data_IF_211564236686
#
_entry.id   IF_211564236686
#
_cell.length_a   1.000
_cell.length_b   1.000
_cell.length_c   1.000
_cell.angle_alpha   90.00
_cell.angle_beta   90.00
_cell.angle_gamma   90.00
#
_symmetry.space_group_name_H-M   'P 1'
#
loop_
_entity.id
_entity.type
_entity.pdbx_description
1 polymer ?
#
# COMPACT_ATOMS: atom_id res chain seq x y z
N UNK A 1 32.11 60.04 26.51
CA UNK A 1 32.12 58.73 25.16
C UNK A 1 30.25 58.59 24.98
N UNK A 2 29.54 59.29 23.97
CA UNK A 2 28.04 58.70 24.25
C UNK A 2 28.05 58.45 23.20
N UNK A 3 27.57 56.87 23.67
CA UNK A 3 27.21 55.55 22.89
C UNK A 3 25.46 55.80 22.15
N UNK A 4 25.54 56.01 21.09
CA UNK A 4 24.19 56.51 20.36
C UNK A 4 23.50 54.96 20.29
N UNK A 5 22.60 54.58 20.64
CA UNK A 5 21.88 53.43 20.32
C UNK A 5 21.01 53.88 19.29
N UNK A 6 21.36 53.81 18.21
CA UNK A 6 20.37 53.90 17.09
C UNK A 6 19.11 52.47 17.10
N UNK A 7 18.10 52.75 17.81
CA UNK A 7 17.41 51.96 17.64
C UNK A 7 16.49 52.04 16.10
N UNK A 8 16.98 50.58 15.72
CA UNK A 8 16.19 50.59 14.60
C UNK A 8 14.79 50.28 14.28
N UNK A 9 13.77 51.76 14.04
CA UNK A 9 12.59 51.65 14.23
C UNK A 9 12.47 51.18 12.69
N UNK A 10 12.07 50.15 12.54
CA UNK A 10 11.59 49.16 11.59
C UNK A 10 10.06 50.08 10.97
N UNK A 11 10.05 50.75 10.83
CA UNK A 11 8.81 51.73 9.96
C UNK A 11 7.82 50.64 9.22
N UNK A 12 7.09 49.69 9.57
CA UNK A 12 6.57 48.37 8.76
C UNK A 12 5.70 49.34 7.69
N UNK A 13 6.15 49.71 6.61
CA UNK A 13 5.16 50.64 5.62
C UNK A 13 4.12 49.69 5.02
N UNK A 14 3.02 49.37 4.99
CA UNK A 14 2.01 48.45 4.10
C UNK A 14 1.51 49.34 2.18
N UNK A 15 1.67 48.57 1.56
CA UNK A 15 1.19 49.22 0.15
C UNK A 15 -0.21 49.09 -0.47
N UNK A 16 -1.02 50.37 -0.71
CA UNK A 16 -2.08 49.86 -1.30
C UNK A 16 -2.45 49.82 -2.93
N UNK A 17 -1.05 49.81 -2.83
CA UNK A 17 -0.89 50.18 -4.71
C UNK A 17 -1.62 48.94 -5.27
N UNK A 18 -2.74 49.13 -5.94
CA UNK A 18 -3.51 47.69 -6.95
C UNK A 18 -2.65 46.98 -7.70
N UNK A 19 -1.31 47.40 -7.95
CA UNK A 19 -0.12 46.93 -8.44
C UNK A 19 0.59 45.83 -8.19
N UNK A 20 0.18 45.70 -6.61
CA UNK A 20 1.32 44.73 -5.17
C UNK A 20 0.12 43.97 -5.55
N UNK A 21 1.10 42.56 -5.21
CA UNK A 21 -0.10 40.99 -5.53
C UNK A 21 0.64 39.89 -4.60
N UNK A 22 0.06 39.38 -4.01
CA UNK A 22 1.06 38.32 -3.46
C UNK A 22 1.19 37.15 -4.39
N UNK A 23 2.42 36.42 -4.52
CA UNK A 23 2.24 35.12 -4.94
C UNK A 23 2.70 34.18 -4.28
N UNK A 24 1.36 33.09 -4.81
CA UNK A 24 1.61 31.64 -4.33
C UNK A 24 2.40 30.94 -5.16
N UNK A 25 2.99 30.09 -3.89
CA UNK A 25 3.98 28.57 -4.41
C UNK A 25 3.48 27.43 -4.99
N UNK A 26 2.20 27.62 -4.80
CA UNK A 26 0.67 26.82 -5.82
C UNK A 26 -0.01 27.66 -6.34
N UNK A 27 -1.13 27.27 -7.57
CA UNK A 27 -1.88 28.01 -7.72
C UNK A 27 -3.39 26.85 -7.10
N UNK A 28 -3.03 25.86 -7.15
CA UNK A 28 -3.77 24.48 -6.79
C UNK A 28 -2.80 23.38 -5.45
N UNK A 29 -3.77 23.78 -4.35
CA UNK A 29 -3.98 22.56 -3.53
C UNK A 29 -4.79 21.16 -3.70
N UNK A 30 -4.14 20.02 -4.64
CA UNK A 30 -4.49 18.94 -4.84
C UNK A 30 -4.75 17.78 -4.33
N UNK A 31 -5.64 17.41 -3.61
CA UNK A 31 -5.88 16.32 -2.27
C UNK A 31 -6.09 15.22 -3.03
N UNK A 32 -5.55 13.88 -3.16
CA UNK A 32 -5.60 12.59 -3.67
C UNK A 32 -6.78 12.02 -3.43
N UNK A 33 -7.39 11.09 -3.65
CA UNK A 33 -9.03 10.27 -3.42
C UNK A 33 -9.34 9.96 -1.99
N UNK A 34 -9.89 10.77 -1.45
CA UNK A 34 -10.20 10.14 0.73
C UNK A 34 -10.98 9.80 0.45
N UNK A 35 -11.45 8.92 1.22
CA UNK A 35 -12.91 8.45 2.00
C UNK A 35 -13.92 9.34 2.59
N UNK A 36 -15.08 9.52 2.08
CA UNK A 36 -15.85 10.75 2.85
C UNK A 36 -16.22 10.29 4.64
N UNK A 37 -16.13 11.61 5.27
CA UNK A 37 -15.97 11.81 6.81
C UNK A 37 -14.80 11.58 7.43
N UNK A 38 -13.75 11.08 6.52
CA UNK A 38 -12.05 10.98 7.22
C UNK A 38 -11.61 12.27 6.85
N UNK A 39 -10.57 12.49 7.88
CA UNK A 39 -10.09 13.53 7.21
C UNK A 39 -8.91 13.43 6.68
N UNK A 40 -8.43 14.29 5.80
CA UNK A 40 -7.09 14.55 4.94
C UNK A 40 -5.83 14.37 5.77
N UNK A 41 -4.69 13.87 5.41
CA UNK A 41 -3.22 14.81 5.41
C UNK A 41 -3.49 16.43 5.84
N UNK A 42 -2.46 16.83 6.07
CA UNK A 42 -2.75 18.38 6.04
C UNK A 42 -1.85 18.56 4.91
N UNK A 43 -2.21 19.19 3.96
CA UNK A 43 -1.60 19.88 2.79
C UNK A 43 -1.01 21.15 3.30
N UNK A 44 0.48 21.84 2.44
CA UNK A 44 0.76 23.09 2.80
C UNK A 44 0.85 23.92 1.40
N UNK A 45 1.15 25.17 1.65
CA UNK A 45 1.24 26.07 0.97
C UNK A 45 2.08 27.28 1.41
N UNK A 46 2.87 28.41 0.61
CA UNK A 46 3.33 29.36 1.51
C UNK A 46 3.02 30.58 0.74
N UNK A 47 2.71 32.03 0.92
CA UNK A 47 1.96 33.00 0.38
C UNK A 47 3.11 33.84 0.76
N UNK A 48 4.06 34.44 -0.74
CA UNK A 48 5.15 35.60 -0.41
C UNK A 48 4.92 36.75 -1.27
N UNK A 49 5.40 37.88 -0.44
CA UNK A 49 5.62 38.93 -0.58
C UNK A 49 6.79 39.26 -1.61
N UNK A 50 7.21 39.92 -2.81
CA UNK A 50 7.98 40.41 -3.30
C UNK A 50 7.60 41.62 -3.50
N UNK A 51 6.91 42.23 -3.56
CA UNK A 51 6.77 43.99 -3.36
C UNK A 51 7.69 44.30 -2.50
N UNK A 52 7.78 45.88 -2.65
CA UNK A 52 8.93 46.90 -2.32
C UNK A 52 8.00 47.50 -1.01
N UNK A 53 7.36 47.00 -0.30
CA UNK A 53 6.29 47.35 0.61
C UNK A 53 5.74 46.29 1.06
N UNK A 54 4.65 46.13 2.86
CA UNK A 54 4.59 45.16 3.16
C UNK A 54 3.42 44.92 2.82
N UNK A 55 2.46 44.00 2.31
CA UNK A 55 0.81 43.71 2.01
C UNK A 55 -0.28 43.47 3.12
N UNK A 56 -0.97 43.89 3.17
CA UNK A 56 -1.78 43.56 4.50
C UNK A 56 -3.13 42.77 3.64
N UNK A 57 -3.37 41.51 4.21
CA UNK A 57 -4.48 40.47 3.90
C UNK A 57 -5.57 41.20 4.47
N UNK A 58 -6.86 41.78 4.23
CA UNK A 58 -8.06 42.10 4.80
C UNK A 58 -8.77 41.00 5.49
N UNK A 59 -8.68 40.21 4.02
CA UNK A 59 -9.21 38.77 4.81
C UNK A 59 -9.07 37.59 3.77
N UNK A 60 -9.34 36.30 4.70
CA UNK A 60 -8.76 34.76 3.75
C UNK A 60 -10.48 34.21 4.02
N UNK A 61 -10.75 33.79 2.81
CA UNK A 61 -12.29 32.94 3.43
C UNK A 61 -12.24 31.89 2.16
N UNK A 62 -13.07 30.72 2.80
CA UNK A 62 -13.48 29.94 1.62
C UNK A 62 -14.99 30.10 0.77
N UNK A 63 -14.89 30.76 -0.27
CA UNK A 63 -15.75 30.73 -1.37
C UNK A 63 -17.25 30.28 -1.30
N UNK A 64 -17.35 28.39 -0.60
CA UNK A 64 -18.18 28.13 -0.52
C UNK A 64 -18.52 27.45 1.10
N UNK A 65 -17.82 28.79 1.72
CA UNK A 65 -17.97 28.83 3.84
C UNK A 65 -17.75 27.14 4.04
N UNK A 66 -18.08 26.94 4.83
CA UNK A 66 -18.13 25.55 5.33
C UNK A 66 -18.91 24.16 4.57
N UNK A 67 -19.47 24.70 3.59
CA UNK A 67 -20.23 23.22 2.95
C UNK A 67 -19.21 22.44 1.95
N UNK A 68 -18.21 22.53 1.86
CA UNK A 68 -16.99 22.19 1.34
C UNK A 68 -15.82 21.13 1.98
N UNK A 69 -16.17 21.42 3.16
CA UNK A 69 -15.58 20.15 4.58
C UNK A 69 -14.03 20.96 4.26
N UNK A 70 -13.55 21.98 3.22
CA UNK A 70 -12.20 22.30 3.71
C UNK A 70 -11.98 22.96 5.22
N UNK A 71 -10.69 22.85 6.04
CA UNK A 71 -10.68 23.47 7.38
C UNK A 71 -9.30 24.47 7.02
N UNK A 72 -9.05 25.59 6.81
CA UNK A 72 -7.91 26.66 6.50
C UNK A 72 -6.93 26.70 7.97
N UNK A 73 -5.78 26.99 8.02
CA UNK A 73 -5.38 27.44 8.76
C UNK A 73 -4.20 28.56 8.21
N UNK A 74 -4.56 29.57 8.26
CA UNK A 74 -3.36 31.32 7.81
C UNK A 74 -2.61 31.14 8.77
N UNK A 75 -1.53 31.58 8.69
CA UNK A 75 -0.27 32.00 9.95
C UNK A 75 -0.79 31.86 11.46
N UNK A 76 -1.27 30.72 11.44
CA UNK A 76 -1.37 29.85 12.92
C UNK A 76 -2.91 30.09 13.31
N UNK A 77 -3.66 31.22 12.51
CA UNK A 77 -4.91 31.09 12.59
C UNK A 77 -5.87 30.63 11.84
N UNK A 78 -6.97 29.55 12.43
CA UNK A 78 -7.66 28.82 11.52
C UNK A 78 -9.14 29.70 11.47
N UNK A 79 -9.56 29.33 10.57
CA UNK A 79 -10.62 30.73 9.36
C UNK A 79 -12.01 29.98 10.18
N UNK A 80 -12.75 30.85 10.52
CA UNK A 80 -13.83 30.77 11.41
C UNK A 80 -15.10 31.59 10.49
N UNK A 81 -16.01 31.67 10.22
CA UNK A 81 -15.35 30.93 8.81
C UNK A 81 -14.49 32.10 8.00
N UNK A 82 -14.51 33.04 8.22
CA UNK A 82 -13.29 34.17 7.75
C UNK A 82 -11.30 34.51 8.91
N UNK A 83 -10.94 34.77 8.13
CA UNK A 83 -9.71 35.24 9.18
C UNK A 83 -9.59 36.40 8.52
N UNK A 84 -9.29 37.71 9.18
CA UNK A 84 -8.80 39.01 9.18
C UNK A 84 -7.51 39.46 9.36
N UNK A 85 -7.24 40.65 8.83
CA UNK A 85 -6.32 41.16 9.13
C UNK A 85 -4.44 40.48 8.95
N UNK A 86 -4.21 39.69 8.53
CA UNK A 86 -3.05 39.30 8.32
C UNK A 86 -1.74 40.09 7.55
N UNK A 87 -0.83 40.21 7.76
CA UNK A 87 0.02 40.79 7.45
C UNK A 87 1.21 39.84 6.49
N UNK A 88 1.47 40.41 5.39
CA UNK A 88 2.74 39.93 4.93
C UNK A 88 3.65 40.83 4.60
N UNK A 89 5.08 41.19 5.49
CA UNK A 89 6.03 41.84 5.34
C UNK A 89 7.39 41.97 4.21
N UNK A 90 7.30 43.09 3.93
CA UNK A 90 7.97 43.41 2.41
C UNK A 90 9.21 41.88 2.33
N UNK A 91 9.30 41.05 1.75
CA UNK A 91 10.25 39.89 1.24
C UNK A 91 10.01 38.99 2.10
N UNK A 92 9.03 39.10 2.81
CA UNK A 92 8.74 37.58 3.71
C UNK A 92 7.50 36.57 3.25
N UNK A 93 7.21 35.59 3.93
CA UNK A 93 5.96 34.81 3.64
C UNK A 93 5.32 34.42 4.41
N UNK A 94 4.24 33.65 4.55
CA UNK A 94 3.00 32.99 5.44
C UNK A 94 2.48 31.81 5.01
N UNK A 95 2.80 30.94 5.90
CA UNK A 95 2.75 29.25 5.54
C UNK A 95 1.12 29.20 6.09
N UNK A 96 0.14 28.52 4.59
CA UNK A 96 -1.44 28.21 4.82
C UNK A 96 -1.12 25.89 4.91
N UNK A 97 -1.83 26.06 5.93
CA UNK A 97 -2.08 24.29 6.07
C UNK A 97 -3.89 24.39 5.63
N UNK A 98 -4.12 23.41 5.07
CA UNK A 98 -5.47 22.97 4.17
C UNK A 98 -5.46 21.87 4.58
N UNK A 99 -6.56 21.34 5.34
CA UNK A 99 -7.02 19.95 5.52
C UNK A 99 -8.71 20.15 4.64
N UNK A 100 -9.25 18.45 4.65
CA UNK A 100 -10.26 18.36 4.13
C UNK A 100 -11.20 17.14 4.55
N UNK A 101 -12.73 17.13 5.38
CA UNK A 101 -12.94 16.11 5.65
C UNK A 101 -14.60 16.26 4.93
N UNK A 102 -14.29 15.04 3.62
CA UNK A 102 -15.74 15.58 2.95
C UNK A 102 -16.68 15.00 3.17
N UNK A 103 -17.97 15.34 2.73
CA UNK A 103 -19.15 14.98 3.42
C UNK A 103 -19.38 13.36 2.18
N UNK A 104 -20.79 12.58 3.00
CA UNK A 104 -21.29 11.60 1.77
C UNK A 104 -21.67 12.01 1.07
N UNK A 105 -21.90 11.15 -0.74
CA UNK A 105 -22.56 12.01 -1.78
C UNK A 105 -22.86 11.04 -2.46
N UNK A 106 -23.00 9.74 -1.93
CA UNK A 106 -24.17 8.52 -2.13
C UNK A 106 -23.80 8.16 -3.30
N UNK A 107 -22.54 8.36 -3.78
CA UNK A 107 -22.10 7.90 -5.19
C UNK A 107 -21.56 6.48 -5.53
N UNK A 108 -21.45 5.65 -6.00
CA UNK A 108 -20.32 4.50 -5.98
C UNK A 108 -18.87 4.76 -6.74
N UNK A 109 -18.99 5.60 -7.32
CA UNK A 109 -17.45 6.74 -7.49
C UNK A 109 -17.03 7.79 -6.90
N UNK A 110 -15.46 7.51 -6.77
CA UNK A 110 -15.20 8.83 -6.00
C UNK A 110 -15.75 10.45 -6.81
N UNK A 111 -15.91 11.42 -6.73
CA UNK A 111 -16.28 12.57 -6.87
C UNK A 111 -15.72 13.82 -6.35
N UNK A 112 -15.78 14.99 -7.76
CA UNK A 112 -14.63 16.11 -7.26
C UNK A 112 -15.51 16.85 -5.73
N UNK A 113 -14.70 17.66 -5.28
CA UNK A 113 -14.83 18.12 -4.25
C UNK A 113 -13.87 19.55 -4.61
N UNK A 114 -14.45 20.61 -4.62
CA UNK A 114 -13.45 22.15 -5.00
C UNK A 114 -14.00 23.26 -4.43
N UNK A 115 -13.33 23.90 -3.68
CA UNK A 115 -13.50 25.55 -3.27
C UNK A 115 -12.25 26.34 -3.84
N UNK A 116 -12.82 27.06 -3.46
CA UNK A 116 -11.61 28.34 -3.47
C UNK A 116 -11.05 29.14 -2.40
N UNK A 117 -10.41 29.22 -1.79
CA UNK A 117 -9.74 30.01 -0.91
C UNK A 117 -9.13 31.01 -1.14
N UNK A 118 -9.86 32.12 -0.78
CA UNK A 118 -9.93 33.87 -1.47
C UNK A 118 -9.44 34.65 -0.50
N UNK A 119 -8.20 35.20 -0.92
CA UNK A 119 -7.69 36.53 -0.06
C UNK A 119 -7.59 37.73 -0.96
N UNK A 120 -8.71 38.71 -0.09
CA UNK A 120 -9.32 39.93 0.14
C UNK A 120 -7.91 41.08 0.14
N UNK A 121 -6.97 41.75 -0.50
CA UNK A 121 -6.20 42.61 -0.12
C UNK A 121 -6.69 43.73 0.17
N UNK A 122 -5.85 44.86 1.08
CA UNK A 122 -6.08 46.38 1.50
C UNK A 122 -6.70 46.72 0.26
N UNK A 123 -5.60 46.54 -0.58
CA UNK A 123 -5.92 47.76 -2.29
C UNK A 123 -7.21 47.23 -2.71
N UNK A 124 -7.91 46.36 -2.42
CA UNK A 124 -9.13 45.95 -2.81
C UNK A 124 -8.72 44.58 -4.30
N UNK A 125 -7.86 44.13 -4.28
CA UNK A 125 -7.10 42.64 -5.14
C UNK A 125 -7.87 41.79 -4.34
N UNK A 126 -8.57 40.91 -5.26
CA UNK A 126 -8.80 39.64 -5.33
C UNK A 126 -7.43 38.47 -5.61
N UNK A 127 -7.12 37.59 -4.71
CA UNK A 127 -6.36 36.41 -5.65
C UNK A 127 -6.81 35.12 -5.06
N UNK A 128 -6.79 34.07 -5.41
CA UNK A 128 -7.39 32.52 -5.43
C UNK A 128 -6.29 31.64 -5.46
N UNK A 129 -6.73 30.97 -4.61
CA UNK A 129 -6.01 29.24 -4.60
C UNK A 129 -7.03 28.14 -4.83
N UNK A 130 -6.81 27.46 -5.99
CA UNK A 130 -8.07 26.28 -5.82
C UNK A 130 -7.71 25.38 -5.05
N UNK A 131 -8.79 24.96 -4.56
CA UNK A 131 -8.88 23.60 -3.39
C UNK A 131 -9.61 22.09 -4.37
N UNK A 132 -8.85 21.41 -4.40
CA UNK A 132 -9.32 20.20 -5.01
C UNK A 132 -9.20 18.36 -4.30
N UNK A 133 -10.00 18.35 -3.88
CA UNK A 133 -10.04 16.51 -3.80
C UNK A 133 -11.53 15.77 -4.47
N UNK A 134 -10.90 14.33 -4.30
CA UNK A 134 -11.84 13.27 -4.95
C UNK A 134 -12.35 12.38 -3.53
N UNK A 135 -13.50 12.90 -3.02
CA UNK A 135 -14.24 12.39 -2.22
C UNK A 135 -15.05 10.94 -2.89
N UNK A 136 -14.41 9.77 -1.95
CA UNK A 136 -15.16 8.74 -2.10
C UNK A 136 -15.72 7.78 -0.91
N UNK A 137 -17.24 7.58 -1.17
CA UNK A 137 -17.86 7.15 -0.22
C UNK A 137 -17.40 5.76 0.50
N UNK A 138 -17.64 5.46 1.54
CA UNK A 138 -16.71 4.17 2.09
C UNK A 138 -17.40 3.57 3.38
N UNK A 139 -17.72 2.26 3.55
CA UNK A 139 -18.18 1.82 4.84
C UNK A 139 -17.19 1.23 5.23
N UNK A 140 -17.58 2.31 7.27
CA UNK A 140 -16.68 1.84 7.77
C UNK A 140 -16.88 1.06 8.80
N UNK A 141 -16.07 -0.04 9.20
CA UNK A 141 -16.24 -1.01 9.91
C UNK A 141 -14.85 -1.06 11.18
N UNK A 142 -15.61 -1.18 12.42
CA UNK A 142 -14.82 -0.90 13.25
C UNK A 142 -14.99 -2.14 14.17
N UNK A 143 -13.67 -2.69 14.93
CA UNK A 143 -13.42 -3.68 15.68
C UNK A 143 -15.45 -5.02 15.12
N UNK A 144 -14.94 -5.32 14.27
CA UNK A 144 -15.82 -6.30 13.44
C UNK A 144 -15.88 -7.81 14.22
N UNK A 145 -16.53 -8.28 14.94
CA UNK A 145 -16.72 -9.95 15.21
C UNK A 145 -17.70 -10.36 14.60
N UNK A 146 -17.40 -11.57 13.84
CA UNK A 146 -17.99 -12.38 12.82
C UNK A 146 -17.96 -13.95 13.98
N UNK A 147 -19.42 -13.32 14.62
CA UNK A 147 -19.79 -14.70 15.24
C UNK A 147 -21.04 -15.78 15.11
N UNK A 148 -21.18 -15.92 13.84
CA UNK A 148 -22.11 -16.50 12.75
C UNK A 148 -21.33 -16.27 11.61
N UNK A 149 -22.01 -17.41 10.70
CA UNK A 149 -21.79 -17.29 9.15
C UNK A 149 -21.85 -15.90 8.68
N UNK A 150 -21.24 -15.01 8.14
CA UNK A 150 -21.71 -14.02 7.30
C UNK A 150 -20.93 -13.84 5.79
N UNK A 151 -21.82 -13.61 5.18
CA UNK A 151 -21.48 -12.39 3.84
C UNK A 151 -21.34 -11.11 3.72
N UNK A 152 -20.03 -10.68 3.11
CA UNK A 152 -19.67 -9.14 2.59
C UNK A 152 -19.80 -9.26 1.49
N UNK A 153 -20.50 -8.53 0.70
CA UNK A 153 -20.21 -8.13 -1.14
C UNK A 153 -20.93 -6.85 -1.21
N UNK A 154 -19.88 -5.98 -1.35
CA UNK A 154 -19.82 -4.61 -1.75
C UNK A 154 -19.18 -3.88 -2.64
N UNK A 155 -19.63 -3.32 -3.91
CA UNK A 155 -19.07 -2.54 -4.25
C UNK A 155 -18.68 -1.20 -3.90
N UNK A 156 -19.17 -0.45 -2.75
CA UNK A 156 -18.51 0.67 -2.07
C UNK A 156 -17.40 -0.25 -1.05
N UNK A 157 -16.39 0.37 -1.36
CA UNK A 157 -15.18 -0.42 -0.14
C UNK A 157 -15.41 -0.11 1.36
N UNK A 158 -14.98 -1.13 2.17
CA UNK A 158 -15.03 -1.15 3.36
C UNK A 158 -13.83 -0.84 3.80
N UNK A 159 -13.61 0.58 4.98
CA UNK A 159 -13.10 0.85 5.59
C UNK A 159 -12.70 0.50 6.77
N UNK A 160 -11.35 -0.42 7.60
CA UNK A 160 -11.69 -1.36 8.55
C UNK A 160 -10.51 -0.33 9.42
N UNK A 161 -11.25 -0.81 10.50
CA UNK A 161 -10.65 0.38 11.84
C UNK A 161 -10.70 -0.40 13.05
N UNK A 162 -9.18 0.18 14.46
CA UNK A 162 -9.49 -0.68 15.38
C UNK A 162 -8.52 -1.81 15.25
N UNK A 163 -8.80 -3.35 16.50
CA UNK A 163 -7.99 -4.12 15.67
C UNK A 163 -8.73 -5.14 14.48
N UNK A 164 -9.54 -4.15 13.34
CA UNK A 164 -9.98 -5.11 12.22
C UNK A 164 -11.27 -5.78 12.42
N UNK A 165 -11.08 -7.34 12.38
CA UNK A 165 -12.20 -8.28 11.62
C UNK A 165 -11.63 -9.48 12.48
N UNK A 166 -12.75 -9.80 13.22
CA UNK A 166 -12.13 -11.06 13.87
C UNK A 166 -13.29 -12.32 13.75
N UNK A 167 -12.91 -13.16 13.20
CA UNK A 167 -13.59 -14.51 13.01
C UNK A 167 -13.72 -15.30 13.82
N UNK A 168 -14.68 -15.85 14.75
CA UNK A 168 -15.10 -16.44 15.84
C UNK A 168 -14.77 -17.89 14.91
N UNK A 169 -14.51 -19.02 16.06
CA UNK A 169 -13.95 -20.35 15.86
C UNK A 169 -15.23 -21.27 14.98
N UNK A 170 -16.34 -21.01 15.49
CA UNK A 170 -17.78 -21.37 14.85
C UNK A 170 -18.55 -21.11 13.58
N UNK A 171 -17.30 -19.74 12.80
CA UNK A 171 -17.97 -19.10 12.22
C UNK A 171 -17.36 -18.98 11.14
N UNK A 172 -17.98 -18.87 9.70
CA UNK A 172 -17.04 -18.54 8.50
C UNK A 172 -17.36 -17.13 8.03
N UNK A 173 -16.57 -16.39 7.85
CA UNK A 173 -16.92 -15.26 6.85
C UNK A 173 -16.65 -14.79 5.27
N UNK A 174 -17.33 -14.67 4.69
CA UNK A 174 -17.23 -15.09 3.04
C UNK A 174 -17.24 -13.29 2.77
N UNK A 175 -16.31 -13.22 2.04
CA UNK A 175 -16.15 -11.84 1.53
C UNK A 175 -15.96 -12.03 -0.39
N UNK A 176 -17.30 -11.72 -1.14
CA UNK A 176 -16.80 -11.66 -2.38
C UNK A 176 -17.38 -9.87 -2.99
N UNK A 177 -16.27 -10.00 -3.76
CA UNK A 177 -16.34 -8.90 -5.13
C UNK A 177 -15.66 -7.56 -4.24
N UNK A 178 -15.18 -7.45 -3.10
CA UNK A 178 -15.41 -6.51 -2.06
C UNK A 178 -13.65 -5.62 -1.56
N UNK A 179 -13.45 -4.60 -1.48
CA UNK A 179 -12.30 -3.88 -1.31
C UNK A 179 -12.25 -3.53 -0.31
N UNK A 180 -11.11 -4.13 0.66
CA UNK A 180 -11.26 -3.79 2.08
C UNK A 180 -9.72 -3.02 2.50
N UNK A 181 -10.19 -1.57 2.89
CA UNK A 181 -9.36 -0.28 3.27
C UNK A 181 -8.98 -0.99 4.70
N UNK A 182 -7.44 -0.96 5.14
CA UNK A 182 -7.23 -1.17 6.86
C UNK A 182 -6.56 0.10 7.14
N UNK A 183 -6.83 0.39 8.15
CA UNK A 183 -6.30 1.42 8.41
C UNK A 183 -5.37 0.99 10.22
N UNK A 184 -4.03 1.41 9.71
CA UNK A 184 -2.49 1.17 10.80
C UNK A 184 -3.08 0.08 11.03
N UNK A 185 -2.98 -0.55 12.14
CA UNK A 185 -3.27 -1.57 13.20
C UNK A 185 -4.15 -2.81 12.57
N UNK A 186 -5.35 -2.25 12.04
CA UNK A 186 -6.12 -2.93 11.52
C UNK A 186 -5.92 -4.40 11.03
N UNK A 187 -6.30 -5.58 10.91
CA UNK A 187 -6.14 -6.73 10.22
C UNK A 187 -7.45 -7.81 10.34
N UNK A 188 -7.25 -8.73 10.01
CA UNK A 188 -7.97 -10.27 10.12
C UNK A 188 -7.76 -11.26 11.18
N UNK A 189 -8.24 -11.41 12.16
CA UNK A 189 -8.02 -12.71 12.58
C UNK A 189 -8.93 -13.54 11.96
N UNK A 190 -8.32 -14.46 12.24
CA UNK A 190 -9.31 -15.92 11.47
C UNK A 190 -9.45 -17.15 12.89
N UNK A 191 -9.79 -17.38 13.49
CA UNK A 191 -10.26 -18.84 14.30
C UNK A 191 -11.25 -19.25 13.87
N UNK A 192 -12.31 -18.86 13.06
CA UNK A 192 -13.25 -19.72 12.37
C UNK A 192 -12.91 -20.26 11.03
N UNK A 193 -13.70 -20.02 9.86
CA UNK A 193 -13.03 -20.22 8.12
C UNK A 193 -13.29 -18.63 7.49
N UNK A 194 -12.46 -18.77 6.63
CA UNK A 194 -12.26 -17.75 5.65
C UNK A 194 -12.46 -17.96 4.48
N UNK A 195 -13.65 -17.62 3.70
CA UNK A 195 -13.34 -17.62 2.03
C UNK A 195 -13.88 -16.40 1.38
N UNK A 196 -12.85 -15.77 0.22
CA UNK A 196 -12.57 -14.62 -0.06
C UNK A 196 -12.66 -15.12 -1.58
N UNK A 197 -13.08 -14.28 -2.30
CA UNK A 197 -13.50 -14.43 -3.62
C UNK A 197 -13.24 -13.04 -4.27
N UNK A 198 -12.29 -12.71 -5.25
CA UNK A 198 -12.45 -11.39 -6.36
C UNK A 198 -12.11 -9.91 -4.82
N UNK A 199 -11.92 -10.19 -4.31
CA UNK A 199 -11.31 -8.94 -3.36
C UNK A 199 -10.15 -8.41 -3.07
N UNK A 200 -9.85 -7.64 -2.74
CA UNK A 200 -8.44 -6.56 -2.70
C UNK A 200 -8.66 -6.02 -1.45
N UNK A 201 -7.32 -6.14 -0.42
CA UNK A 201 -7.16 -5.94 0.77
C UNK A 201 -5.66 -5.01 0.79
N UNK A 202 -5.87 -3.92 1.57
CA UNK A 202 -4.58 -3.17 1.46
C UNK A 202 -4.65 -1.81 2.34
N UNK A 203 -4.26 -1.54 2.45
CA UNK A 203 -3.73 -0.15 3.44
C UNK A 203 -4.85 0.57 2.69
N UNK A 204 -5.08 1.88 3.60
CA UNK A 204 -6.21 2.86 3.24
C UNK A 204 -5.59 4.45 2.97
N UNK A 205 -3.79 4.10 3.17
CA UNK A 205 -3.37 5.25 2.06
C UNK A 205 -3.52 5.52 1.13
N UNK A 206 -4.38 5.99 0.46
CA UNK A 206 -4.52 6.59 -1.07
C UNK A 206 -3.53 7.86 -1.06
N UNK A 207 -2.96 8.47 -0.40
CA UNK A 207 -2.53 9.65 -0.83
C UNK A 207 -0.70 9.62 -1.52
N UNK A 208 0.23 10.31 -0.82
CA UNK A 208 1.24 10.15 -1.32
C UNK A 208 2.33 10.67 0.31
N UNK A 209 3.31 9.78 0.14
CA UNK A 209 3.88 9.49 1.29
C UNK A 209 5.55 11.12 1.10
N UNK A 210 5.52 10.84 -0.34
CA UNK A 210 6.49 12.44 -0.92
C UNK A 210 5.35 12.83 -2.12
N UNK A 211 6.39 13.46 -3.02
CA UNK A 211 5.07 13.82 -4.31
C UNK A 211 5.57 12.72 -5.47
N UNK A 212 7.00 11.74 -5.21
CA UNK A 212 7.28 10.75 -6.38
C UNK A 212 7.05 9.70 -5.44
N UNK A 213 6.17 9.37 -4.15
CA UNK A 213 6.25 8.06 -3.48
C UNK A 213 4.94 8.06 -3.06
N UNK A 214 3.93 7.49 -3.66
CA UNK A 214 2.94 6.93 -3.46
C UNK A 214 2.82 5.96 -2.20
N UNK A 215 1.75 6.00 -1.45
CA UNK A 215 1.20 4.84 -0.40
C UNK A 215 1.38 3.80 -0.86
N UNK A 216 0.59 3.44 -2.14
CA UNK A 216 0.63 3.01 -2.67
C UNK A 216 1.71 1.57 -3.27
N UNK A 217 2.82 2.27 -3.13
CA UNK A 217 4.08 1.68 -3.17
C UNK A 217 4.96 1.59 -1.61
N UNK A 218 4.42 1.63 -0.55
CA UNK A 218 4.95 1.75 0.58
C UNK A 218 4.18 -0.03 1.41
N UNK A 219 5.33 -0.71 1.80
CA UNK A 219 5.07 -1.82 2.66
C UNK A 219 4.66 -1.56 4.40
N UNK A 220 3.36 -2.35 4.84
CA UNK A 220 3.42 -2.09 6.66
C UNK A 220 2.40 -1.07 6.28
N UNK A 221 1.45 -1.28 5.96
CA UNK A 221 0.85 -0.09 6.09
C UNK A 221 -1.17 -0.64 7.69
N UNK A 222 -0.85 -1.88 7.36
CA UNK A 222 -1.79 -2.60 7.73
C UNK A 222 -1.55 -4.12 8.39
N UNK A 223 -2.02 -5.00 9.56
CA UNK A 223 -1.52 -6.07 9.98
C UNK A 223 -1.24 -7.19 9.06
N UNK A 224 -2.16 -7.30 7.92
CA UNK A 224 -2.43 -8.37 7.30
C UNK A 224 -3.15 -9.52 8.04
N UNK A 225 -3.55 -10.78 7.45
CA UNK A 225 -4.67 -11.86 7.95
C UNK A 225 -3.85 -12.75 8.62
N UNK A 226 -4.33 -12.96 9.77
CA UNK A 226 -3.75 -14.39 10.37
C UNK A 226 -4.54 -15.10 10.99
N UNK A 227 -4.24 -16.71 10.27
CA UNK A 227 -5.19 -18.09 10.91
C UNK A 227 -5.15 -18.41 11.81
N UNK A 228 -5.38 -18.62 12.69
CA UNK A 228 -5.24 -19.70 13.72
C UNK A 228 -5.20 -21.38 13.80
N UNK A 229 -4.73 -21.85 14.50
CA UNK A 229 -4.72 -23.36 14.53
C UNK A 229 -6.32 -23.95 14.75
N UNK A 230 -6.78 -23.18 15.03
CA UNK A 230 -8.51 -23.43 15.57
C UNK A 230 -9.11 -23.49 14.57
N UNK A 231 -8.56 -22.78 13.07
CA UNK A 231 -9.31 -22.92 12.18
C UNK A 231 -9.19 -24.11 10.86
N UNK A 232 -10.00 -24.64 10.38
CA UNK A 232 -10.00 -26.19 9.38
C UNK A 232 -9.62 -26.12 8.00
N UNK A 233 -10.59 -25.23 7.40
CA UNK A 233 -10.39 -24.92 6.34
C UNK A 233 -10.57 -23.16 5.78
N UNK A 234 -9.58 -22.89 4.88
CA UNK A 234 -9.92 -21.45 4.16
C UNK A 234 -9.33 -21.48 2.75
N UNK A 235 -9.89 -20.62 1.99
CA UNK A 235 -10.06 -20.48 0.49
C UNK A 235 -9.78 -18.99 0.24
N UNK A 236 -9.17 -18.77 -1.05
CA UNK A 236 -8.87 -17.26 -1.39
C UNK A 236 -8.57 -17.69 -2.70
N UNK A 237 -9.31 -17.33 -3.64
CA UNK A 237 -9.34 -16.77 -4.81
C UNK A 237 -9.59 -15.61 -5.96
N UNK A 238 -9.38 -15.69 -7.37
CA UNK A 238 -8.46 -13.98 -7.82
C UNK A 238 -8.46 -13.06 -6.60
N UNK A 239 -7.85 -13.16 -5.39
CA UNK A 239 -7.79 -12.07 -4.64
C UNK A 239 -6.46 -11.46 -4.74
N UNK A 240 -6.39 -10.06 -4.53
CA UNK A 240 -4.87 -9.70 -4.12
C UNK A 240 -4.91 -9.23 -2.43
N UNK A 241 -3.37 -9.50 -2.07
CA UNK A 241 -3.14 -8.64 -0.82
C UNK A 241 -2.06 -7.87 -1.19
N UNK A 242 -1.92 -6.55 -0.60
CA UNK A 242 -0.55 -5.88 -0.70
C UNK A 242 -0.55 -4.90 0.39
N UNK A 243 0.30 -4.62 0.58
CA UNK A 243 0.88 -3.09 1.62
C UNK A 243 0.73 -3.72 2.88
N UNK A 244 0.64 -4.86 3.25
CA UNK A 244 0.43 -5.19 4.91
C UNK A 244 2.05 -5.56 5.52
N UNK A 245 1.99 -5.87 6.96
CA UNK A 245 2.99 -6.21 7.59
C UNK A 245 3.57 -7.60 7.13
N UNK A 246 2.90 -8.55 7.93
CA UNK A 246 2.58 -9.81 7.07
C UNK A 246 1.32 -10.01 6.58
N UNK A 247 1.36 -10.61 5.27
CA UNK A 247 0.31 -9.85 4.30
C UNK A 247 -0.73 -11.50 4.22
N UNK A 248 -0.17 -12.86 4.92
CA UNK A 248 -1.11 -13.74 5.43
C UNK A 248 -0.06 -14.68 5.97
N UNK A 249 -0.79 -14.84 7.05
CA UNK A 249 0.28 -16.10 7.85
C UNK A 249 -1.00 -17.58 8.55
N UNK A 250 -0.64 -18.59 8.79
CA UNK A 250 -1.12 -19.54 9.10
C UNK A 250 -0.68 -20.77 9.93
N UNK A 251 -1.42 -21.03 10.89
CA UNK A 251 -0.56 -22.86 11.72
C UNK A 251 -1.74 -23.77 11.80
N UNK A 252 -0.98 -24.89 11.74
CA UNK A 252 -2.05 -26.08 11.77
C UNK A 252 -3.04 -25.91 11.45
N UNK A 253 -3.62 -25.92 9.82
CA UNK A 253 -4.83 -25.43 9.12
C UNK A 253 -4.79 -25.77 7.63
N UNK A 254 -5.95 -25.94 7.09
CA UNK A 254 -5.89 -25.83 5.74
C UNK A 254 -5.99 -24.34 4.78
N UNK A 255 -5.27 -24.44 3.93
CA UNK A 255 -5.38 -23.45 3.60
C UNK A 255 -5.12 -23.48 1.37
N UNK A 256 -6.12 -23.05 0.51
CA UNK A 256 -6.33 -22.93 -0.65
C UNK A 256 -6.38 -21.83 -1.26
N UNK A 257 -5.17 -21.33 -2.29
CA UNK A 257 -5.24 -19.66 -2.71
C UNK A 257 -4.94 -20.41 -4.37
N UNK A 258 -6.05 -19.46 -5.38
CA UNK A 258 -6.15 -19.56 -6.33
C UNK A 258 -6.08 -18.38 -7.15
N UNK A 259 -5.07 -18.16 -8.37
CA UNK A 259 -4.90 -16.86 -8.85
C UNK A 259 -4.82 -15.60 -8.10
N UNK A 260 -4.38 -15.53 -6.88
CA UNK A 260 -4.19 -14.82 -6.03
C UNK A 260 -2.47 -13.99 -5.93
N UNK A 261 -2.42 -13.22 -5.72
CA UNK A 261 -1.53 -11.66 -5.99
C UNK A 261 -1.30 -11.66 -4.23
N UNK A 262 -0.29 -11.91 -3.68
CA UNK A 262 0.29 -11.27 -2.65
C UNK A 262 1.73 -10.20 -2.95
N UNK A 263 1.73 -8.64 -2.77
CA UNK A 263 1.96 -8.06 -3.31
C UNK A 263 2.71 -6.89 -1.93
N UNK A 264 4.22 -7.08 -1.78
CA UNK A 264 4.48 -5.64 -0.98
C UNK A 264 4.47 -5.74 0.51
N UNK A 265 4.65 -6.72 1.19
CA UNK A 265 4.56 -6.54 2.55
C UNK A 265 5.89 -6.76 2.94
N UNK A 266 6.06 -5.50 4.48
CA UNK A 266 7.07 -5.90 5.74
C UNK A 266 7.62 -6.49 6.04
N UNK A 267 7.17 -7.43 6.04
CA UNK A 267 7.48 -8.59 6.69
C UNK A 267 7.39 -10.01 5.31
N UNK A 268 6.53 -11.21 5.92
CA UNK A 268 6.69 -12.10 4.81
C UNK A 268 5.47 -11.92 4.13
N UNK A 269 5.52 -12.61 2.94
CA UNK A 269 4.26 -12.59 1.85
C UNK A 269 3.22 -13.94 2.11
N UNK A 270 3.60 -14.99 2.64
CA UNK A 270 2.61 -16.09 2.70
C UNK A 270 3.65 -16.95 3.75
N UNK A 271 3.08 -17.03 5.08
CA UNK A 271 3.96 -18.13 6.32
C UNK A 271 3.37 -19.05 6.58
N UNK A 272 3.58 -20.64 6.20
CA UNK A 272 2.51 -21.14 6.89
C UNK A 272 3.22 -22.13 7.54
N UNK A 273 2.59 -22.93 8.60
CA UNK A 273 3.41 -23.49 9.26
C UNK A 273 2.31 -24.95 9.31
N UNK A 274 2.82 -25.79 9.68
CA UNK A 274 2.09 -27.76 9.86
C UNK A 274 0.74 -27.34 9.08
N UNK A 275 0.72 -26.94 8.16
CA UNK A 275 -0.10 -27.15 7.30
C UNK A 275 -0.48 -27.56 6.46
N UNK A 276 -1.74 -27.33 5.97
CA UNK A 276 -1.79 -28.41 3.90
C UNK A 276 -2.39 -27.03 3.34
N UNK A 277 -1.21 -27.33 2.48
CA UNK A 277 -1.41 -26.04 1.36
C UNK A 277 -1.50 -26.02 0.14
N UNK A 278 -2.45 -24.90 -0.53
CA UNK A 278 -2.68 -25.60 -2.38
C UNK A 278 -2.53 -24.33 -2.83
N UNK A 279 -1.46 -23.95 -3.75
CA UNK A 279 -1.28 -22.71 -4.44
C UNK A 279 -1.30 -23.03 -5.52
N UNK A 280 -1.78 -22.50 -6.63
CA UNK A 280 -2.26 -22.62 -7.88
C UNK A 280 -2.25 -20.80 -8.64
N UNK A 281 -1.36 -21.15 -9.73
CA UNK A 281 -1.59 -19.53 -10.55
C UNK A 281 -1.22 -18.57 -9.73
N UNK A 282 -0.99 -18.68 -8.60
CA UNK A 282 -0.34 -17.53 -7.24
C UNK A 282 0.84 -16.38 -7.70
N UNK A 283 0.93 -15.64 -6.99
CA UNK A 283 2.01 -14.28 -7.39
C UNK A 283 2.18 -13.92 -5.73
N UNK A 284 3.68 -14.29 -5.47
CA UNK A 284 4.34 -13.61 -4.27
C UNK A 284 5.52 -12.93 -4.40
N UNK A 285 5.05 -11.60 -4.61
CA UNK A 285 6.29 -10.39 -4.77
C UNK A 285 6.62 -9.22 -3.80
N UNK A 286 7.89 -8.76 -3.80
CA UNK A 286 8.23 -7.60 -3.12
C UNK A 286 8.19 -7.59 -1.43
N UNK A 287 8.41 -8.70 -0.67
CA UNK A 287 8.27 -9.12 0.90
C UNK A 287 9.83 -8.38 0.90
N UNK A 288 9.53 -7.71 2.33
CA UNK A 288 11.20 -7.68 2.85
C UNK A 288 11.55 -8.78 3.55
N UNK A 289 10.54 -9.59 4.35
CA UNK A 289 10.88 -11.07 4.63
C UNK A 289 10.84 -12.16 3.34
N UNK A 290 10.68 -12.86 3.79
CA UNK A 290 10.37 -14.09 2.76
C UNK A 290 9.27 -14.19 2.05
N UNK A 291 8.87 -13.99 0.42
CA UNK A 291 7.38 -14.50 -0.39
C UNK A 291 7.28 -15.12 -0.36
N UNK A 292 6.96 -15.93 0.19
CA UNK A 292 6.73 -17.87 0.73
C UNK A 292 7.70 -18.49 1.24
N UNK A 293 7.05 -18.59 2.59
CA UNK A 293 7.50 -19.66 3.65
C UNK A 293 6.16 -20.59 3.68
N UNK A 294 7.38 -22.12 3.87
CA UNK A 294 6.38 -22.97 4.07
C UNK A 294 7.24 -23.91 5.05
N UNK A 295 6.62 -24.29 5.94
CA UNK A 295 7.77 -24.97 6.97
C UNK A 295 6.26 -26.12 8.02
N UNK A 296 6.77 -27.56 7.74
CA UNK A 296 6.50 -28.57 7.94
C UNK A 296 5.11 -28.91 7.85
N UNK A 297 4.79 -28.48 7.07
CA UNK A 297 3.63 -28.07 5.54
C UNK A 297 3.59 -29.54 4.51
N UNK A 298 2.34 -30.07 4.58
CA UNK A 298 1.78 -30.96 3.48
C UNK A 298 1.57 -29.68 2.15
N UNK A 299 2.26 -29.55 0.90
CA UNK A 299 2.30 -28.41 0.35
C UNK A 299 2.24 -28.68 -1.21
N UNK A 300 1.34 -28.30 -2.46
CA UNK A 300 1.26 -28.07 -3.46
C UNK A 300 1.31 -26.72 -4.13
N UNK A 301 2.43 -26.48 -4.78
CA UNK A 301 2.77 -24.96 -5.32
C UNK A 301 2.70 -24.99 -7.13
N UNK A 302 2.07 -25.03 -7.91
CA UNK A 302 1.47 -25.07 -9.26
C UNK A 302 1.30 -23.67 -9.68
N UNK A 303 2.17 -23.52 -11.25
CA UNK A 303 1.97 -22.40 -11.91
C UNK A 303 1.86 -21.05 -11.10
N UNK A 304 2.79 -20.92 -9.88
CA UNK A 304 3.46 -19.37 -9.37
C UNK A 304 4.28 -18.97 -9.68
N UNK A 305 4.27 -17.47 -9.58
CA UNK A 305 5.52 -16.44 -9.75
C UNK A 305 5.91 -16.19 -7.98
N UNK A 306 6.94 -16.43 -7.85
CA UNK A 306 7.96 -16.43 -6.65
C UNK A 306 9.02 -15.40 -6.88
N UNK A 307 8.57 -13.89 -6.51
CA UNK A 307 9.81 -12.61 -7.14
C UNK A 307 9.88 -11.84 -6.23
N UNK A 308 11.77 -12.24 -5.63
CA UNK A 308 12.13 -11.46 -4.73
C UNK A 308 13.29 -10.33 -4.94
N UNK A 309 12.13 -8.96 -5.15
CA UNK A 309 12.66 -7.57 -5.74
C UNK A 309 12.76 -6.67 -4.74
N UNK A 310 11.99 -6.83 -3.45
CA UNK A 310 11.63 -5.73 -2.80
C UNK A 310 12.72 -4.87 -2.31
N UNK A 311 12.67 -3.59 -2.92
CA UNK A 311 13.52 -2.34 -3.35
C UNK A 311 14.20 -1.84 -2.17
N UNK A 312 13.28 -1.46 -0.21
CA UNK A 312 14.10 -0.72 0.22
C UNK A 312 14.84 -1.56 1.18
N UNK A 313 14.98 -2.58 1.13
CA UNK A 313 16.50 -2.89 1.76
C UNK A 313 17.54 -4.18 0.91
N UNK A 314 18.54 -4.21 0.92
CA UNK A 314 19.94 -5.37 0.51
C UNK A 314 19.23 -6.58 1.86
N UNK A 315 18.97 -6.27 2.54
CA UNK A 315 18.73 -7.45 3.38
C UNK A 315 17.28 -8.42 3.38
N UNK A 316 16.82 -8.76 2.26
CA UNK A 316 15.87 -9.20 1.73
C UNK A 316 15.75 -10.99 2.31
N UNK A 317 14.51 -11.25 2.64
CA UNK A 317 14.25 -12.69 2.79
C UNK A 317 14.09 -13.60 1.59
N UNK A 318 14.18 -14.33 1.22
CA UNK A 318 13.81 -15.99 0.54
C UNK A 318 12.85 -15.54 -0.60
N UNK A 319 13.03 -16.09 -1.82
CA UNK A 319 11.71 -15.83 -2.95
C UNK A 319 10.97 -17.13 -2.48
N UNK A 320 11.11 -18.16 -2.06
CA UNK A 320 11.08 -19.31 -1.38
C UNK A 320 11.66 -19.90 -0.07
N UNK A 321 11.22 -20.16 1.18
CA UNK A 321 11.76 -21.12 1.68
C UNK A 321 11.08 -22.27 2.36
N UNK A 322 11.51 -23.30 2.48
CA UNK A 322 10.75 -24.63 3.07
C UNK A 322 11.80 -25.32 3.86
N UNK A 323 10.99 -25.53 5.13
CA UNK A 323 11.51 -26.49 5.90
C UNK A 323 10.38 -27.53 6.65
N UNK A 324 11.30 -28.50 7.36
CA UNK A 324 10.51 -29.49 8.64
C UNK A 324 10.36 -28.84 9.35
N UNK A 325 9.85 -29.21 10.21
CA UNK A 325 9.62 -28.88 11.74
C UNK A 325 9.72 -30.11 12.71
N UNK A 326 9.09 -30.20 13.72
CA UNK A 326 8.24 -31.51 14.54
C UNK A 326 7.42 -32.04 13.44
N UNK A 327 6.99 -31.78 11.70
CA UNK A 327 6.33 -32.06 11.17
C UNK A 327 6.80 -32.43 9.96
N UNK A 328 6.76 -33.18 9.05
CA UNK A 328 7.03 -33.62 8.11
C UNK A 328 7.46 -32.19 7.20
N UNK A 329 7.99 -31.77 5.83
CA UNK A 329 7.86 -31.29 4.87
C UNK A 329 7.73 -31.99 3.97
N UNK A 330 6.53 -32.24 3.15
CA UNK A 330 6.02 -33.09 1.64
C UNK A 330 5.81 -31.86 0.77
N UNK A 331 6.37 -31.79 -0.65
CA UNK A 331 6.55 -30.20 -1.18
C UNK A 331 6.24 -31.10 -3.08
N UNK A 332 5.51 -30.54 -3.57
CA UNK A 332 5.54 -31.00 -4.51
C UNK A 332 5.16 -29.56 -5.30
N UNK A 333 6.29 -28.92 -6.04
CA UNK A 333 6.48 -27.41 -6.75
C UNK A 333 6.48 -27.77 -8.28
N UNK A 334 5.44 -27.39 -8.69
CA UNK A 334 5.43 -27.90 -10.34
C UNK A 334 5.10 -26.75 -11.12
N UNK A 335 5.90 -26.28 -12.53
CA UNK A 335 5.40 -25.01 -13.25
C UNK A 335 5.36 -23.54 -12.80
N UNK A 336 6.53 -23.67 -11.85
CA UNK A 336 6.57 -22.64 -10.88
C UNK A 336 8.09 -21.62 -11.25
N UNK A 337 7.86 -20.37 -11.42
CA UNK A 337 9.38 -19.12 -11.78
C UNK A 337 9.49 -18.73 -10.24
N UNK A 338 10.50 -19.22 -9.32
CA UNK A 338 11.15 -18.17 -8.82
C UNK A 338 12.42 -17.45 -8.65
N UNK A 339 12.85 -16.61 -8.61
CA UNK A 339 13.35 -15.41 -9.01
C UNK A 339 13.90 -14.30 -8.36
N UNK A 340 14.81 -13.82 -8.53
CA UNK A 340 15.06 -12.05 -7.77
C UNK A 340 16.46 -11.72 -7.86
N UNK A 341 16.49 -10.81 -7.03
CA UNK A 341 18.14 -9.70 -7.14
C UNK A 341 19.07 -10.83 -6.62
N UNK A 342 18.80 -11.60 -5.83
CA UNK A 342 20.43 -12.22 -5.22
C UNK A 342 20.23 -13.37 -6.08
N UNK A 343 21.76 -13.96 -5.86
CA UNK A 343 21.85 -15.01 -6.99
C UNK A 343 21.26 -16.15 -6.41
N UNK A 344 20.83 -16.91 -4.95
CA UNK A 344 20.63 -17.76 -4.23
C UNK A 344 18.97 -16.70 -3.91
N UNK A 345 17.64 -17.48 -3.94
CA UNK A 345 16.87 -17.11 -3.53
C UNK A 345 15.73 -18.38 -3.21
N UNK A 346 16.06 -19.51 -3.34
CA UNK A 346 15.51 -20.89 -3.05
C UNK A 346 16.43 -21.07 -1.59
N UNK A 347 15.80 -21.34 -0.46
CA UNK A 347 16.28 -21.39 0.79
C UNK A 347 15.46 -22.96 1.07
N UNK A 348 16.51 -24.35 1.36
CA UNK A 348 16.07 -25.24 2.07
C UNK A 348 16.69 -25.17 3.52
N UNK A 349 15.44 -25.55 4.33
CA UNK A 349 16.20 -25.70 5.96
C UNK A 349 15.78 -26.98 6.66
N UNK A 350 16.77 -28.02 7.06
CA UNK A 350 16.57 -29.52 7.64
C UNK A 350 16.54 -28.81 8.94
N UNK A 351 15.44 -28.45 9.75
CA UNK A 351 15.43 -27.89 11.48
C UNK A 351 15.43 -29.59 11.97
N UNK A 352 14.96 -30.45 11.71
CA UNK A 352 15.20 -31.66 12.58
C UNK A 352 15.70 -33.25 11.45
N UNK A 353 16.87 -33.58 11.90
CA UNK A 353 17.01 -34.49 10.79
C UNK A 353 16.00 -35.95 10.99
N UNK A 354 15.80 -36.16 11.98
CA UNK A 354 14.95 -37.34 12.31
C UNK A 354 13.70 -37.48 11.53
N UNK A 355 12.94 -36.31 11.35
CA UNK A 355 11.52 -35.56 10.65
C UNK A 355 11.84 -35.80 9.31
N UNK A 356 11.25 -36.20 8.66
CA UNK A 356 10.80 -36.23 6.81
C UNK A 356 10.62 -35.31 6.01
N UNK A 357 11.97 -34.91 5.57
CA UNK A 357 11.87 -33.95 4.49
C UNK A 357 11.98 -34.26 2.95
N UNK A 358 10.46 -34.51 2.56
CA UNK A 358 10.52 -34.78 0.64
C UNK A 358 9.98 -33.76 0.11
N UNK A 359 10.47 -33.54 -0.79
CA UNK A 359 10.31 -32.64 -1.96
C UNK A 359 10.75 -32.71 -3.47
N UNK A 360 9.90 -32.16 -3.85
CA UNK A 360 9.60 -32.44 -5.81
C UNK A 360 9.68 -31.48 -6.58
N UNK A 361 11.03 -30.95 -7.57
CA UNK A 361 10.55 -30.07 -8.14
C UNK A 361 10.45 -30.35 -9.74
N UNK A 362 9.05 -29.75 -10.28
CA UNK A 362 9.50 -30.29 -12.06
C UNK A 362 9.26 -29.34 -12.73
N UNK A 363 9.40 -29.23 -13.72
CA UNK A 363 9.31 -27.92 -14.79
C UNK A 363 9.52 -26.32 -14.10
N UNK A 364 10.45 -26.46 -13.51
CA UNK A 364 10.38 -24.87 -13.00
C UNK A 364 11.75 -24.16 -13.40
N UNK A 365 11.70 -22.78 -12.72
CA UNK A 365 12.32 -21.91 -13.59
C UNK A 365 13.24 -21.64 -11.87
N UNK A 366 14.10 -21.63 -11.56
CA UNK A 366 14.93 -21.33 -9.66
C UNK A 366 16.42 -20.83 -10.22
N UNK A 367 15.81 -19.53 -9.37
CA UNK A 367 17.46 -18.75 -9.98
C UNK A 367 18.09 -19.27 -7.99
N UNK A 368 19.39 -20.19 -8.14
CA UNK A 368 19.88 -20.83 -7.00
C UNK A 368 20.75 -21.75 -7.98
N UNK A 369 21.89 -22.09 -6.93
CA UNK A 369 23.15 -22.93 -8.00
C UNK A 369 22.34 -24.52 -8.23
N UNK A 370 22.77 -24.96 -9.47
CA UNK A 370 22.28 -26.43 -9.74
C UNK A 370 22.56 -27.43 -8.99
N UNK A 371 21.44 -27.67 -8.91
CA UNK A 371 21.76 -29.71 -7.73
C UNK A 371 21.60 -30.82 -8.99
N UNK A 372 22.45 -31.46 -8.57
CA UNK A 372 22.55 -32.91 -9.12
C UNK A 372 21.96 -34.17 -8.85
N UNK A 373 20.42 -33.61 -8.71
CA UNK A 373 19.71 -34.62 -8.25
C UNK A 373 18.59 -35.06 -8.60
N UNK A 374 18.29 -35.72 -9.68
CA UNK A 374 17.45 -35.82 -10.63
C UNK A 374 15.99 -36.79 -10.62
N UNK A 375 16.22 -37.22 -8.88
CA UNK A 375 15.04 -37.78 -8.41
C UNK A 375 14.19 -36.48 -7.75
N UNK A 376 14.74 -35.44 -6.81
CA UNK A 376 14.48 -34.41 -6.89
C UNK A 376 14.17 -32.86 -7.82
N UNK A 377 14.58 -33.41 -8.57
CA UNK A 377 14.46 -31.84 -9.80
C UNK A 377 14.71 -32.32 -11.17
N UNK A 378 13.02 -32.66 -11.63
CA UNK A 378 12.98 -32.50 -13.17
C UNK A 378 12.72 -31.71 -14.10
N UNK A 379 13.13 -31.35 -15.55
CA UNK A 379 13.36 -30.20 -16.38
C UNK A 379 13.49 -28.98 -15.92
N UNK A 380 14.49 -28.83 -14.58
CA UNK A 380 14.57 -27.15 -14.27
C UNK A 380 15.56 -26.70 -14.81
N UNK A 381 15.07 -25.33 -15.65
CA UNK A 381 15.89 -23.96 -15.77
C UNK A 381 16.69 -23.81 -14.51
N UNK A 382 17.96 -23.58 -14.47
CA UNK A 382 18.92 -23.17 -13.10
C UNK A 382 18.96 -22.14 -13.91
N UNK A 383 18.83 -20.37 -12.91
CA UNK A 383 19.16 -18.99 -13.25
C UNK A 383 20.37 -19.06 -12.23
N UNK A 384 21.73 -19.22 -12.76
CA UNK A 384 23.14 -18.90 -11.89
C UNK A 384 23.23 -17.68 -11.83
N UNK A 385 24.49 -16.98 -11.06
CA UNK A 385 24.58 -16.13 -11.07
C UNK A 385 25.18 -15.32 -12.04
N UNK A 386 25.68 -16.03 -13.16
CA UNK A 386 26.42 -15.53 -14.35
C UNK A 386 25.08 -15.26 -15.14
N UNK A 387 24.27 -15.09 -14.88
CA UNK A 387 22.87 -14.81 -15.83
C UNK A 387 22.74 -13.21 -15.46
N UNK A 388 23.17 -12.39 -16.62
CA UNK A 388 23.41 -11.05 -15.87
C UNK A 388 22.32 -10.03 -15.96
N UNK A 389 20.82 -10.68 -16.48
CA UNK A 389 19.63 -9.42 -15.88
C UNK A 389 18.70 -9.93 -14.16
N UNK A 390 19.74 -10.90 -13.80
CA UNK A 390 18.72 -11.15 -12.47
C UNK A 390 17.30 -11.65 -12.35
N UNK A 391 16.89 -11.93 -13.18
CA UNK A 391 15.70 -12.49 -13.45
C UNK A 391 14.84 -11.52 -13.75
N UNK A 392 14.98 -10.11 -14.04
CA UNK A 392 13.86 -8.83 -14.54
C UNK A 392 13.57 -9.52 -15.74
N UNK A 393 14.22 -9.92 -16.70
CA UNK A 393 13.44 -10.23 -17.84
C UNK A 393 12.56 -11.42 -18.23
N UNK A 394 12.45 -11.70 -16.76
CA UNK A 394 10.90 -12.86 -16.66
C UNK A 394 9.61 -11.78 -17.03
N UNK A 395 9.76 -10.45 -16.67
CA UNK A 395 8.58 -9.34 -16.28
C UNK A 395 8.57 -8.57 -17.16
N UNK A 396 7.41 -7.67 -17.41
CA UNK A 396 7.08 -7.10 -18.34
C UNK A 396 7.86 -5.53 -17.96
N UNK A 397 8.02 -5.41 -16.85
CA UNK A 397 7.96 -3.94 -15.84
C UNK A 397 9.14 -4.09 -14.43
N UNK A 398 10.34 -4.02 -14.14
CA UNK A 398 10.36 -3.90 -12.87
C UNK A 398 11.53 -2.71 -13.01
N UNK A 399 10.89 -2.03 -12.59
CA UNK A 399 11.96 -0.32 -12.23
C UNK A 399 11.76 0.42 -11.15
N UNK A 400 13.10 0.04 -10.59
CA UNK A 400 13.70 0.48 -9.27
C UNK A 400 13.39 1.84 -9.27
N UNK A 401 13.66 2.62 -10.15
CA UNK A 401 13.71 3.71 -9.34
C UNK A 401 12.51 5.05 -9.31
N UNK A 402 11.43 4.51 -10.27
CA UNK A 402 10.29 4.74 -9.87
C UNK A 402 9.24 3.75 -8.99
N UNK A 403 9.88 2.92 -8.08
CA UNK A 403 9.28 1.84 -7.91
C UNK A 403 7.84 0.99 -8.22
N UNK A 404 8.42 1.10 -10.32
CA UNK A 404 7.21 0.59 -10.74
C UNK A 404 7.63 -0.93 -10.90
N UNK A 405 6.50 -1.96 -10.69
CA UNK A 405 6.51 -3.70 -10.60
C UNK A 405 5.65 -3.78 -11.49
N UNK A 406 6.02 -4.29 -12.63
CA UNK A 406 3.98 -5.32 -13.29
C UNK A 406 5.32 -6.82 -13.67
N UNK A 407 4.51 -7.49 -12.90
CA UNK A 407 4.82 -8.68 -12.75
C UNK A 407 4.14 -9.73 -13.99
N UNK A 408 3.80 -9.70 -14.63
CA UNK A 408 3.33 -9.77 -15.58
C UNK A 408 4.36 -10.55 -16.16
N UNK A 409 4.28 -11.85 -16.79
CA UNK A 409 5.48 -12.80 -17.38
C UNK A 409 5.45 -11.94 -18.89
N UNK A 410 6.83 -11.82 -19.50
CA UNK A 410 6.62 -10.96 -20.38
C UNK A 410 6.85 -12.50 -21.78
N UNK A 411 6.32 -12.25 -23.04
CA UNK A 411 6.09 -12.90 -23.68
C UNK A 411 7.44 -13.70 -24.59
N UNK A 412 8.72 -12.66 -24.51
CA UNK A 412 9.91 -13.38 -24.22
C UNK A 412 10.75 -14.14 -23.65
N UNK A 413 10.22 -13.99 -22.54
CA UNK A 413 10.71 -15.13 -21.50
C UNK A 413 10.44 -16.29 -21.51
N UNK A 414 11.54 -17.34 -21.09
CA UNK A 414 11.42 -18.68 -21.03
C UNK A 414 10.08 -19.00 -20.36
N UNK A 415 10.12 -18.57 -19.44
CA UNK A 415 9.28 -18.70 -18.63
C UNK A 415 7.48 -18.73 -18.95
N UNK A 416 7.20 -17.99 -19.91
CA UNK A 416 5.83 -17.39 -20.75
C UNK A 416 6.16 -18.89 -22.18
N UNK A 417 7.03 -19.06 -22.76
CA UNK A 417 7.20 -20.11 -23.59
C UNK A 417 7.05 -21.15 -23.02
N UNK A 418 7.01 -21.54 -21.43
CA UNK A 418 7.31 -22.97 -21.47
C UNK A 418 6.34 -23.26 -20.88
N UNK A 419 5.10 -22.11 -20.26
CA UNK A 419 3.81 -22.31 -19.27
C UNK A 419 4.05 -22.28 -18.29
N UNK A 420 5.24 -21.63 -17.82
CA UNK A 420 6.15 -21.66 -16.19
C UNK A 420 5.89 -20.23 -15.57
N UNK A 421 5.28 -20.25 -13.81
CA UNK A 421 4.79 -19.27 -13.65
C UNK A 421 3.40 -18.65 -13.54
N UNK A 422 2.82 -17.72 -13.33
CA UNK A 422 1.33 -17.33 -13.10
C UNK A 422 1.10 -16.70 -14.56
N UNK A 423 0.75 -17.28 -15.48
CA UNK A 423 0.24 -16.83 -16.86
C UNK A 423 -0.73 -16.90 -16.80
N UNK A 424 -2.08 -16.08 -16.82
CA UNK A 424 -3.17 -16.09 -16.63
C UNK A 424 -4.06 -16.36 -18.09
N UNK A 425 -4.71 -16.41 -18.43
CA UNK A 425 -5.23 -16.66 -20.31
C UNK A 425 -5.84 -15.15 -20.64
N UNK A 426 -5.45 -14.85 -21.70
CA UNK A 426 -5.22 -13.51 -22.13
C UNK A 426 -7.46 -13.72 -22.52
N UNK A 427 -7.98 -12.92 -21.67
CA UNK A 427 -9.08 -12.71 -21.88
C UNK A 427 -9.61 -11.71 -23.18
#
# INVERSE_FOLDING_TARGET
>A
MAVCLTACTDNDSFSTAVGDRLTFSTDTVLFDTLFSTVPSVTETFWVHNHASDGIRIQTVRLERGTQSGYRVNVDGTYLDPVGHDFEVRKGDSILVFVEVTTHENHAETAQLVEDDLVFTLENGVQQKVKLCAYSWDARKVDNLVVASDTTIESTVPLVVYGNGIRVDSAATLTLRNTTLYFHDGAGIEVRGQLVAEGCVFRGDRLDHMFDYLPYDRISGQWRGISIASSSKYNRMDNCEIRNAWDALSCDSTALQMANTVIHNSRGVGLSARNSSVQLSYCQFTNTLGDCLSLKGCEAVVDHCTLGQFYPFSADRGAAFRFANTNMPMLLLCTNTLVTGYADDVVMRETKDTTVVMDYHFSDCILRTDSVADAERFERIIWETPKDSVQGKKHFKTIDEDNLYYDFTIDSISPAFQRNIGRILPVK
#
